data_IF_559348442415
#
_entry.id   IF_559348442415
#
_cell.length_a   1.000
_cell.length_b   1.000
_cell.length_c   1.000
_cell.angle_alpha   90.00
_cell.angle_beta   90.00
_cell.angle_gamma   90.00
#
_symmetry.space_group_name_H-M   'P 1'
#
loop_
_entity.id
_entity.type
_entity.pdbx_description
1 polymer ?
#
# COMPACT_ATOMS: atom_id res chain seq x y z
N UNK A 1 -1.98 -26.47 -43.91
CA UNK A 1 -1.00 -26.20 -42.65
C UNK A 1 0.35 -25.21 -43.15
N UNK A 2 -0.35 -23.75 -43.02
CA UNK A 2 0.62 -22.85 -43.58
C UNK A 2 1.45 -22.33 -42.40
N UNK A 3 3.08 -22.07 -42.81
CA UNK A 3 4.17 -21.96 -41.61
C UNK A 3 4.17 -20.25 -42.14
N UNK A 4 3.59 -19.84 -40.65
CA UNK A 4 3.94 -18.23 -40.74
C UNK A 4 5.35 -17.82 -40.21
N UNK A 5 6.35 -17.52 -41.09
CA UNK A 5 7.80 -16.91 -40.53
C UNK A 5 7.87 -15.78 -40.20
N UNK A 6 7.83 -15.49 -38.76
CA UNK A 6 7.95 -13.90 -37.89
C UNK A 6 8.81 -13.61 -38.18
N UNK A 7 9.71 -12.36 -38.88
CA UNK A 7 10.92 -12.09 -38.84
C UNK A 7 10.77 -11.19 -37.35
N UNK A 8 11.61 -11.20 -36.53
CA UNK A 8 12.20 -10.28 -35.61
C UNK A 8 13.27 -9.40 -36.21
N UNK A 9 12.85 -8.06 -36.54
CA UNK A 9 13.32 -7.03 -36.76
C UNK A 9 13.80 -6.69 -35.28
N UNK A 10 15.16 -6.32 -34.86
CA UNK A 10 15.91 -6.02 -34.08
C UNK A 10 16.09 -4.38 -34.56
N UNK A 11 15.41 -3.33 -33.98
CA UNK A 11 15.96 -2.03 -34.49
C UNK A 11 16.92 -1.60 -32.82
N UNK A 12 17.78 -1.36 -32.89
CA UNK A 12 18.78 -0.86 -32.49
C UNK A 12 18.89 0.98 -32.96
N UNK A 13 19.04 1.49 -32.41
CA UNK A 13 19.86 3.16 -31.69
C UNK A 13 19.37 3.97 -32.76
N UNK A 14 19.23 4.81 -31.14
CA UNK A 14 18.80 6.11 -32.13
C UNK A 14 18.69 6.89 -30.80
N UNK A 15 19.74 7.29 -29.41
CA UNK A 15 19.89 8.38 -28.97
C UNK A 15 20.35 9.82 -29.68
N UNK A 16 19.10 10.57 -29.20
CA UNK A 16 19.44 11.84 -29.77
C UNK A 16 19.42 13.09 -27.96
N UNK A 17 21.36 12.55 -28.43
CA UNK A 17 21.34 13.77 -27.08
C UNK A 17 20.93 15.17 -27.77
N UNK A 18 20.85 15.53 -28.21
CA UNK A 18 20.55 17.50 -28.34
C UNK A 18 21.85 18.38 -27.28
N UNK A 19 22.46 18.64 -27.69
CA UNK A 19 23.73 19.44 -26.91
C UNK A 19 22.36 20.51 -26.56
N UNK A 20 22.54 20.90 -25.28
CA UNK A 20 22.59 22.18 -25.17
C UNK A 20 23.80 23.74 -25.83
N UNK A 21 22.42 24.10 -26.12
CA UNK A 21 23.07 25.36 -26.96
C UNK A 21 22.55 26.90 -26.58
N UNK A 22 23.53 27.02 -25.51
CA UNK A 22 23.87 28.23 -24.60
C UNK A 22 24.31 29.27 -25.12
N UNK A 23 22.88 30.31 -25.22
CA UNK A 23 22.90 31.30 -25.63
C UNK A 23 22.73 32.75 -24.77
N UNK A 24 24.22 33.41 -25.03
CA UNK A 24 24.54 34.57 -23.87
C UNK A 24 24.09 35.78 -25.03
N UNK A 25 22.87 35.89 -23.84
CA UNK A 25 22.67 37.37 -23.66
C UNK A 25 23.26 38.08 -22.56
N UNK A 26 24.28 38.81 -22.52
CA UNK A 26 24.86 39.53 -21.58
C UNK A 26 24.11 40.54 -20.94
N UNK A 27 23.26 40.81 -20.60
CA UNK A 27 22.28 42.05 -19.58
C UNK A 27 23.60 42.09 -18.43
N UNK A 28 24.31 43.22 -18.35
CA UNK A 28 24.83 43.58 -17.10
C UNK A 28 23.58 44.19 -16.16
N UNK A 29 22.96 43.49 -15.28
CA UNK A 29 22.88 43.38 -14.34
C UNK A 29 23.34 43.53 -13.25
N UNK A 30 23.61 44.65 -12.05
CA UNK A 30 24.69 44.51 -11.25
C UNK A 30 23.59 44.17 -10.05
N UNK A 31 24.10 42.40 -9.81
CA UNK A 31 23.15 41.64 -8.66
C UNK A 31 24.15 42.26 -7.48
N UNK A 32 23.95 43.33 -6.49
CA UNK A 32 23.83 43.16 -5.03
C UNK A 32 24.06 41.74 -4.48
N UNK A 33 25.22 41.13 -4.44
CA UNK A 33 24.58 39.69 -3.94
C UNK A 33 24.63 40.16 -2.18
N UNK A 34 23.78 40.10 -1.56
CA UNK A 34 23.70 40.33 0.43
C UNK A 34 24.04 38.38 0.38
N UNK A 35 25.10 38.19 0.88
CA UNK A 35 25.64 37.28 1.28
C UNK A 35 24.76 36.59 2.48
N UNK A 36 23.61 35.85 1.93
CA UNK A 36 22.84 35.20 3.21
C UNK A 36 23.89 33.88 3.30
N UNK A 37 24.58 34.46 4.67
CA UNK A 37 24.98 32.84 5.12
C UNK A 37 23.82 31.93 5.91
N UNK A 38 23.50 31.07 5.46
CA UNK A 38 23.10 29.60 5.46
C UNK A 38 24.03 28.83 6.08
N UNK A 39 23.24 28.81 7.37
CA UNK A 39 24.11 27.81 8.16
C UNK A 39 23.64 26.26 7.92
N UNK A 40 24.24 25.42 7.49
CA UNK A 40 24.05 23.81 8.18
C UNK A 40 24.05 23.47 9.93
N UNK A 41 23.04 22.94 10.28
CA UNK A 41 23.10 22.29 11.43
C UNK A 41 24.37 21.61 11.63
N UNK A 42 25.24 21.88 12.60
CA UNK A 42 26.09 20.79 13.31
C UNK A 42 25.62 19.14 13.59
N UNK A 43 26.74 18.53 13.79
CA UNK A 43 26.65 17.01 13.61
C UNK A 43 25.40 17.08 15.38
N UNK A 44 26.46 17.68 16.66
CA UNK A 44 25.53 18.03 17.73
C UNK A 44 24.29 18.79 17.96
N UNK A 45 24.02 19.79 17.12
CA UNK A 45 22.72 20.44 16.70
C UNK A 45 21.38 19.42 16.16
N UNK A 46 22.30 18.84 15.19
CA UNK A 46 21.27 18.23 14.63
C UNK A 46 20.82 16.62 15.50
N UNK A 47 21.62 16.06 16.62
CA UNK A 47 21.09 15.16 17.93
C UNK A 47 20.25 15.72 18.45
N UNK A 48 20.55 17.27 18.83
CA UNK A 48 19.71 17.78 20.21
C UNK A 48 18.14 18.08 19.79
N UNK A 49 17.84 17.99 18.65
CA UNK A 49 15.65 17.88 18.10
C UNK A 49 15.83 16.78 18.65
N UNK A 50 15.33 16.61 19.30
CA UNK A 50 14.67 15.77 20.27
C UNK A 50 13.15 15.88 19.38
N UNK A 51 13.04 14.87 18.13
CA UNK A 51 11.88 14.99 17.32
C UNK A 51 10.78 13.79 18.17
N UNK A 52 9.82 14.17 18.76
CA UNK A 52 8.52 13.22 19.41
C UNK A 52 8.04 12.60 18.24
N UNK A 53 8.96 11.88 17.11
CA UNK A 53 7.96 11.38 15.91
C UNK A 53 6.90 10.03 16.92
N UNK A 54 5.83 10.25 16.88
CA UNK A 54 4.67 9.50 17.45
C UNK A 54 5.34 8.38 16.78
N UNK A 55 5.80 7.37 17.34
CA UNK A 55 5.97 5.50 16.76
C UNK A 55 4.44 5.38 17.70
N UNK A 56 4.12 5.40 16.46
CA UNK A 56 2.51 4.24 16.79
C UNK A 56 2.70 2.68 16.67
N UNK A 57 3.68 2.67 16.96
CA UNK A 57 4.53 0.93 17.35
C UNK A 57 2.97 -0.16 16.74
N UNK A 58 2.94 -1.24 17.62
CA UNK A 58 2.18 -1.97 17.06
C UNK A 58 0.58 -1.99 17.45
N UNK A 59 0.18 -0.38 17.03
CA UNK A 59 -1.20 0.01 17.51
C UNK A 59 -2.05 -0.45 16.32
N UNK A 60 -3.17 0.05 16.27
CA UNK A 60 -4.18 -0.32 15.17
C UNK A 60 -3.57 0.65 13.77
N UNK A 61 -3.37 1.98 14.36
CA UNK A 61 -2.88 2.76 13.47
C UNK A 61 -1.26 2.78 12.88
N UNK A 62 -0.53 2.15 13.81
CA UNK A 62 0.35 1.34 13.12
C UNK A 62 0.35 0.35 12.42
N UNK A 63 -0.99 -0.43 12.05
CA UNK A 63 -1.10 -1.72 11.06
C UNK A 63 -1.84 -0.90 10.08
N UNK A 64 -2.59 -0.10 10.42
CA UNK A 64 -3.11 0.32 8.66
C UNK A 64 -1.70 1.28 7.87
N UNK A 65 -0.74 2.26 8.74
CA UNK A 65 -0.08 2.98 8.13
C UNK A 65 0.91 2.07 7.60
N UNK A 66 1.42 0.82 8.02
CA UNK A 66 2.28 -0.24 7.83
C UNK A 66 1.55 -0.93 6.42
N UNK A 67 0.32 -1.07 6.08
CA UNK A 67 -0.48 -1.52 5.12
C UNK A 67 -0.36 -0.38 4.26
N UNK A 68 -0.90 0.58 4.20
CA UNK A 68 -0.74 1.92 3.74
C UNK A 68 0.73 2.30 2.96
N UNK A 69 1.52 2.07 3.56
CA UNK A 69 3.21 2.20 2.81
C UNK A 69 3.39 0.96 2.10
N UNK A 70 3.04 -0.42 2.31
CA UNK A 70 3.17 -1.19 1.12
C UNK A 70 2.36 -0.65 0.14
N UNK A 71 0.79 -0.86 0.52
CA UNK A 71 0.13 -0.52 -1.03
C UNK A 71 0.46 0.35 -2.08
N UNK A 72 0.85 1.77 -1.13
CA UNK A 72 0.97 3.37 -2.18
C UNK A 72 2.06 4.31 -1.56
N UNK A 73 2.79 3.86 -0.27
CA UNK A 73 3.59 4.59 0.17
C UNK A 73 3.03 5.65 1.09
N UNK A 74 1.55 5.57 1.29
CA UNK A 74 0.26 6.02 1.78
C UNK A 74 -0.06 7.53 1.37
N UNK A 75 0.07 7.52 -0.28
CA UNK A 75 0.12 8.67 -1.03
C UNK A 75 -2.09 7.72 -1.97
N UNK A 76 -2.75 8.91 -1.20
CA UNK A 76 -4.07 9.03 -1.51
C UNK A 76 -4.20 9.09 -2.88
N UNK A 77 -3.58 9.72 -3.73
CA UNK A 77 -3.87 9.80 -4.75
C UNK A 77 -3.40 8.56 -5.75
N UNK A 78 -2.70 8.01 -5.60
CA UNK A 78 -2.07 7.09 -6.78
C UNK A 78 -3.10 5.67 -7.17
N UNK A 79 -2.88 5.91 -8.74
CA UNK A 79 -3.48 4.77 -9.27
C UNK A 79 -2.55 3.94 -9.89
N UNK A 80 -2.45 2.22 -9.46
CA UNK A 80 -1.55 1.69 -10.00
C UNK A 80 -2.09 1.09 -11.37
N UNK A 81 -1.13 0.71 -12.29
CA UNK A 81 -1.00 0.07 -14.07
C UNK A 81 -2.53 -1.14 -13.60
N UNK A 82 -3.26 -1.62 -12.67
CA UNK A 82 -4.75 -2.35 -12.56
C UNK A 82 -5.52 -1.68 -12.30
N UNK A 83 -5.46 -0.08 -12.12
CA UNK A 83 -6.58 0.79 -11.38
C UNK A 83 -7.36 0.60 -9.99
N UNK A 84 -6.10 0.17 -9.25
CA UNK A 84 -6.37 0.39 -7.85
C UNK A 84 -5.89 1.32 -7.53
N UNK A 85 -7.19 2.18 -6.75
CA UNK A 85 -6.87 3.57 -5.71
C UNK A 85 -6.52 3.97 -4.64
N UNK A 86 -5.49 4.78 -4.45
CA UNK A 86 -5.07 5.74 -3.26
C UNK A 86 -4.25 4.94 -2.54
N UNK A 87 -4.53 5.16 -1.20
CA UNK A 87 -3.43 5.15 0.09
C UNK A 87 -3.53 3.40 0.57
N UNK A 88 -4.57 2.39 0.05
CA UNK A 88 -4.95 1.66 0.34
C UNK A 88 -5.08 0.45 -1.06
N UNK A 89 -4.55 1.14 -2.16
CA UNK A 89 -5.00 0.79 -3.35
C UNK A 89 -6.49 -0.14 -3.42
N UNK A 90 -7.24 0.27 -3.32
CA UNK A 90 -8.68 -0.88 -3.62
C UNK A 90 -9.10 -0.66 -4.95
N UNK A 91 -9.56 -1.49 -4.92
CA UNK A 91 -10.40 -2.07 -5.94
C UNK A 91 -11.87 -1.88 -5.90
N UNK A 92 -12.45 -0.80 -7.78
CA UNK A 92 -13.72 -1.18 -7.97
C UNK A 92 -14.66 -1.58 -7.14
N UNK A 93 -14.61 -2.88 -7.44
CA UNK A 93 -15.57 -3.95 -7.32
C UNK A 93 -15.72 -3.80 -5.27
N UNK A 94 -14.75 -4.10 -4.62
CA UNK A 94 -14.66 -3.41 -3.39
C UNK A 94 -15.16 -2.37 -2.74
N UNK A 95 -15.17 -1.21 -3.52
CA UNK A 95 -15.52 -0.21 -3.29
C UNK A 95 -17.10 0.25 -3.92
N UNK A 96 -17.79 -0.98 -4.38
CA UNK A 96 -18.96 -1.19 -4.57
C UNK A 96 -19.60 -1.33 -3.83
N UNK A 97 -19.21 -2.29 -3.20
CA UNK A 97 -19.43 -2.89 -1.85
C UNK A 97 -20.14 -2.07 -0.18
N UNK A 98 -19.42 -0.95 -0.33
CA UNK A 98 -19.61 0.31 0.49
C UNK A 98 -19.79 1.71 -0.24
N UNK A 99 -20.88 0.97 -1.24
CA UNK A 99 -21.55 2.23 -2.59
C UNK A 99 -21.06 3.31 -2.37
N UNK A 100 -19.37 3.00 -2.76
CA UNK A 100 -18.71 4.42 -3.34
C UNK A 100 -18.81 3.97 -4.65
N UNK A 101 -19.41 4.62 -5.89
CA UNK A 101 -19.02 4.54 -6.91
C UNK A 101 -18.20 5.66 -7.98
N UNK A 102 -18.61 6.55 -7.46
CA UNK A 102 -17.44 7.46 -8.11
C UNK A 102 -15.54 7.57 -7.70
N UNK A 103 -15.17 7.13 -8.44
CA UNK A 103 -13.60 6.86 -8.11
C UNK A 103 -12.62 8.38 -7.68
N UNK A 104 -13.28 9.24 -8.62
CA UNK A 104 -12.41 10.16 -8.52
C UNK A 104 -12.96 11.23 -7.02
N UNK A 105 -14.39 11.19 -7.21
CA UNK A 105 -14.37 11.89 -5.53
C UNK A 105 -13.81 10.59 -4.11
N UNK A 106 -13.63 9.62 -4.19
CA UNK A 106 -12.53 8.83 -3.96
C UNK A 106 -11.51 9.14 -3.48
N UNK A 107 -10.47 9.28 -4.66
CA UNK A 107 -9.33 9.64 -4.70
C UNK A 107 -9.21 11.08 -4.10
N UNK A 108 -10.03 12.19 -3.99
CA UNK A 108 -9.71 13.34 -3.62
C UNK A 108 -10.66 13.74 -2.18
N UNK A 109 -11.00 12.52 -1.51
CA UNK A 109 -11.72 11.99 -0.21
C UNK A 109 -10.95 11.48 0.94
N UNK A 110 -9.63 11.53 1.53
CA UNK A 110 -8.68 11.22 2.25
C UNK A 110 -9.47 10.32 3.46
N UNK A 111 -10.82 11.13 3.92
CA UNK A 111 -11.25 10.64 5.17
C UNK A 111 -12.29 9.44 4.65
N UNK A 112 -12.68 9.51 3.43
CA UNK A 112 -13.59 8.29 2.52
C UNK A 112 -12.27 6.98 2.68
N UNK A 113 -11.48 7.01 2.17
CA UNK A 113 -10.25 5.93 2.38
C UNK A 113 -10.16 5.57 3.39
N UNK A 114 -9.68 6.35 4.67
CA UNK A 114 -9.48 5.84 5.85
C UNK A 114 -11.10 5.09 6.29
N UNK A 115 -11.94 5.89 6.30
CA UNK A 115 -13.56 4.71 6.84
C UNK A 115 -13.60 3.78 5.75
N UNK A 116 -13.46 3.41 4.28
CA UNK A 116 -12.90 2.50 3.47
C UNK A 116 -12.36 1.41 3.88
N UNK A 117 -11.14 2.01 4.34
CA UNK A 117 -10.24 0.47 4.83
C UNK A 117 -11.02 -0.19 6.72
N UNK A 118 -11.08 0.77 7.48
CA UNK A 118 -11.81 0.39 8.12
C UNK A 118 -12.96 -0.64 8.27
N UNK A 119 -13.94 -0.07 7.42
CA UNK A 119 -15.06 -0.50 7.01
C UNK A 119 -14.60 -2.16 6.48
N UNK A 120 -13.86 -2.33 5.63
CA UNK A 120 -13.19 -3.50 4.74
C UNK A 120 -12.54 -4.44 6.34
N UNK A 121 -12.09 -4.07 6.93
CA UNK A 121 -11.25 -4.66 7.65
C UNK A 121 -12.59 -5.33 8.48
N UNK A 122 -13.34 -4.59 8.92
CA UNK A 122 -14.57 -5.15 9.81
C UNK A 122 -15.79 -6.14 8.96
N UNK A 123 -15.57 -5.81 7.78
CA UNK A 123 -16.66 -6.81 7.37
C UNK A 123 -15.83 -8.30 7.10
N UNK A 124 -14.19 -8.17 6.98
CA UNK A 124 -13.43 -9.07 6.94
C UNK A 124 -12.95 -10.15 8.28
N UNK A 125 -13.10 -9.25 9.30
CA UNK A 125 -13.18 -9.91 10.19
C UNK A 125 -14.24 -10.66 10.74
N UNK A 126 -15.81 -9.76 10.57
CA UNK A 126 -16.98 -10.75 10.37
C UNK A 126 -16.78 -12.12 9.47
N UNK A 127 -16.74 -11.88 8.13
CA UNK A 127 -16.65 -13.21 7.46
C UNK A 127 -15.71 -14.00 7.87
N UNK A 128 -14.69 -14.08 8.45
CA UNK A 128 -13.61 -14.75 8.92
C UNK A 128 -13.74 -15.09 10.34
N UNK A 129 -14.39 -14.63 10.99
CA UNK A 129 -14.62 -14.53 12.92
C UNK A 129 -14.19 -16.36 13.47
N UNK A 130 -14.82 -17.26 12.23
CA UNK A 130 -14.95 -18.44 13.15
C UNK A 130 -13.48 -19.15 12.66
N UNK A 131 -12.60 -18.49 11.54
CA UNK A 131 -11.42 -18.96 11.01
C UNK A 131 -10.08 -17.85 11.73
N UNK A 132 -10.40 -16.81 12.15
CA UNK A 132 -9.59 -16.18 12.95
C UNK A 132 -9.64 -16.96 14.42
N UNK A 133 -10.81 -17.65 15.38
CA UNK A 133 -10.95 -17.99 16.43
C UNK A 133 -9.96 -19.19 15.84
N UNK A 134 -10.01 -20.17 15.18
CA UNK A 134 -9.73 -21.13 14.94
C UNK A 134 -8.14 -21.10 14.29
N UNK A 135 -7.12 -20.26 14.08
CA UNK A 135 -6.16 -20.05 13.44
C UNK A 135 -5.03 -19.09 14.34
N UNK A 136 -5.57 -18.41 14.38
CA UNK A 136 -4.77 -17.36 15.91
C UNK A 136 -3.96 -18.46 16.74
N UNK A 137 -2.98 -17.61 16.67
CA UNK A 137 -1.68 -18.55 17.43
C UNK A 137 -0.66 -20.10 16.61
N UNK A 138 -1.68 -20.35 15.60
CA UNK A 138 -0.83 -21.38 14.98
C UNK A 138 0.07 -21.23 13.81
N UNK A 139 0.68 -21.91 13.87
CA UNK A 139 1.84 -21.92 12.67
C UNK A 139 1.59 -22.60 11.72
N UNK A 140 1.77 -21.82 10.35
CA UNK A 140 0.97 -22.04 8.77
C UNK A 140 2.57 -22.16 8.45
N UNK A 141 3.17 -22.84 7.74
CA UNK A 141 4.22 -22.69 7.10
C UNK A 141 5.49 -21.74 7.39
N UNK A 142 5.38 -22.01 8.77
CA UNK A 142 6.83 -21.51 9.51
C UNK A 142 6.00 -19.97 9.81
N UNK A 143 5.04 -19.75 9.66
CA UNK A 143 4.25 -17.95 9.60
C UNK A 143 2.94 -18.14 11.17
N UNK A 144 3.50 -17.51 12.24
CA UNK A 144 2.52 -17.54 13.44
C UNK A 144 1.27 -16.48 13.25
N UNK A 145 0.18 -17.54 12.94
CA UNK A 145 -0.87 -16.30 12.60
C UNK A 145 -1.47 -15.81 13.23
N UNK A 146 -1.78 -14.10 13.34
CA UNK A 146 -2.53 -13.50 13.93
C UNK A 146 -3.67 -12.74 13.35
N UNK A 147 -4.58 -11.77 14.29
CA UNK A 147 -5.40 -11.37 13.63
C UNK A 147 -5.20 -10.18 12.35
N UNK A 148 -4.34 -9.39 12.97
CA UNK A 148 -3.77 -8.40 11.31
C UNK A 148 -3.18 -8.87 10.49
N UNK A 149 -2.10 -9.54 10.54
CA UNK A 149 -2.34 -10.80 9.15
C UNK A 149 -2.82 -11.44 8.39
N UNK A 150 -4.02 -11.85 9.46
CA UNK A 150 -5.45 -12.20 8.54
C UNK A 150 -6.33 -11.31 8.09
N UNK A 151 -6.40 -9.95 8.64
CA UNK A 151 -7.10 -8.77 7.86
C UNK A 151 -6.33 -8.67 6.81
N UNK A 152 -4.91 -8.01 7.10
CA UNK A 152 -4.00 -7.76 5.50
C UNK A 152 -4.15 -8.56 4.66
N UNK A 153 -3.92 -9.37 5.03
CA UNK A 153 -4.11 -10.98 4.00
C UNK A 153 -5.11 -10.88 3.27
N UNK A 154 -6.65 -10.69 3.85
CA UNK A 154 -7.99 -10.42 3.36
C UNK A 154 -8.04 -8.61 2.27
N UNK A 155 -7.37 -7.97 3.19
CA UNK A 155 -6.96 -6.67 2.21
C UNK A 155 -6.57 -6.96 0.18
N UNK A 156 -5.87 -7.80 0.53
CA UNK A 156 -4.70 -8.40 -0.17
C UNK A 156 -5.74 -8.70 -1.55
N UNK A 157 -5.99 -10.45 -0.85
CA UNK A 157 -6.48 -11.85 -1.68
C UNK A 157 -8.50 -11.78 -1.17
N UNK A 158 -8.66 -10.50 -0.58
CA UNK A 158 -10.07 -11.54 -0.26
C UNK A 158 -10.49 -12.09 0.93
N UNK A 159 -11.14 -12.23 1.40
CA UNK A 159 -11.54 -13.14 2.61
C UNK A 159 -11.54 -14.53 2.12
N UNK A 160 -12.36 -14.57 1.53
CA UNK A 160 -12.04 -15.90 0.36
C UNK A 160 -11.35 -16.80 0.28
N UNK A 161 -10.35 -16.11 -0.17
CA UNK A 161 -8.83 -17.02 -0.42
C UNK A 161 -7.82 -17.23 1.10
N UNK A 162 -8.10 -16.17 1.76
CA UNK A 162 -7.50 -16.35 3.36
C UNK A 162 -8.21 -17.64 3.76
N UNK A 163 -9.44 -17.68 3.53
CA UNK A 163 -10.36 -18.69 4.08
C UNK A 163 -9.71 -20.14 4.17
N UNK A 164 -9.52 -20.59 2.15
CA UNK A 164 -9.04 -21.31 1.72
C UNK A 164 -7.78 -21.83 2.24
N UNK A 165 -6.71 -20.23 2.24
CA UNK A 165 -5.54 -20.32 2.74
C UNK A 165 -5.62 -21.21 3.77
N UNK A 166 -6.22 -20.56 5.37
CA UNK A 166 -6.90 -21.11 6.46
C UNK A 166 -6.85 -22.51 6.63
N UNK A 167 -8.01 -23.14 5.99
CA UNK A 167 -8.37 -24.26 6.28
C UNK A 167 -7.53 -25.50 5.76
N UNK A 168 -6.90 -24.76 4.52
CA UNK A 168 -6.04 -26.07 3.76
C UNK A 168 -4.57 -26.16 4.44
N UNK A 169 -4.85 -25.36 5.81
CA UNK A 169 -3.04 -25.60 6.37
C UNK A 169 -2.22 -24.95 5.52
N UNK A 170 -1.98 -23.90 4.62
CA UNK A 170 -1.61 -23.25 3.91
C UNK A 170 -1.26 -23.99 2.20
N UNK A 171 -1.69 -25.01 1.78
CA UNK A 171 -1.97 -25.47 0.78
C UNK A 171 -1.81 -24.95 -0.28
N UNK A 172 -3.36 -23.99 -0.38
CA UNK A 172 -3.62 -23.19 -1.06
C UNK A 172 -2.66 -21.88 -1.46
N UNK A 173 -2.42 -21.49 -2.19
CA UNK A 173 -1.33 -20.40 -2.97
C UNK A 173 -2.48 -19.20 -3.64
N UNK A 174 -3.12 -18.48 -3.20
CA UNK A 174 -3.33 -17.62 -3.69
C UNK A 174 -1.97 -16.32 -4.09
N UNK A 175 -1.87 -15.69 -5.27
CA UNK A 175 -0.89 -15.44 -5.72
C UNK A 175 -1.59 -13.57 -5.85
N UNK A 176 -1.22 -11.94 -6.04
CA UNK A 176 -1.38 -11.17 -7.24
C UNK A 176 -1.12 -11.35 -8.10
N UNK A 177 -1.22 -10.19 -8.85
CA UNK A 177 -0.76 -10.51 -10.46
C UNK A 177 0.32 -9.27 -10.22
N UNK A 178 0.83 -9.00 -8.95
CA UNK A 178 2.57 -7.96 -8.51
C UNK A 178 3.02 -9.54 -7.71
N UNK A 179 2.74 -10.66 -7.85
CA UNK A 179 3.31 -11.79 -6.69
C UNK A 179 3.41 -11.46 -5.59
N UNK A 180 2.48 -10.52 -4.95
CA UNK A 180 2.21 -10.84 -3.33
C UNK A 180 0.98 -11.52 -2.84
N UNK A 181 1.28 -12.67 -1.90
CA UNK A 181 0.88 -13.66 -1.42
C UNK A 181 -0.10 -13.39 -0.18
N UNK A 182 -0.85 -14.37 0.36
CA UNK A 182 -1.69 -14.48 1.62
C UNK A 182 -0.53 -15.01 2.76
N UNK A 183 0.52 -15.37 2.00
CA UNK A 183 1.82 -15.54 3.24
C UNK A 183 2.52 -14.30 3.41
N UNK A 184 2.71 -13.47 2.50
CA UNK A 184 3.36 -12.74 2.44
C UNK A 184 2.68 -11.88 3.69
N UNK A 185 1.63 -11.58 3.48
CA UNK A 185 0.96 -10.24 4.47
C UNK A 185 0.66 -11.47 5.27
N UNK A 186 0.67 -12.07 5.72
CA UNK A 186 0.21 -13.00 7.03
C UNK A 186 1.43 -12.97 7.70
N UNK A 187 2.51 -12.73 7.51
CA UNK A 187 3.72 -12.46 8.31
C UNK A 187 4.72 -11.37 8.21
N UNK A 188 4.10 -10.41 7.08
CA UNK A 188 4.49 -8.62 7.09
C UNK A 188 3.61 -8.21 8.42
N UNK A 189 2.76 -8.31 8.23
CA UNK A 189 1.54 -7.62 9.13
C UNK A 189 1.17 -8.10 10.43
N UNK A 190 2.04 -9.31 10.95
CA UNK A 190 1.51 -10.12 12.11
C UNK A 190 2.27 -9.19 13.44
N UNK A 191 1.37 -9.37 14.75
CA UNK A 191 2.06 -8.30 15.78
C UNK A 191 1.25 -7.62 15.91
N UNK A 192 0.27 -6.35 15.21
CA UNK A 192 -0.58 -5.16 15.29
C UNK A 192 -1.87 -5.47 16.07
N UNK A 193 -1.74 -4.66 17.12
CA UNK A 193 -3.19 -4.59 17.86
C UNK A 193 -4.31 -4.18 16.84
N UNK A 194 -5.58 -4.42 16.98
CA UNK A 194 -6.61 -4.78 15.69
C UNK A 194 -8.06 -5.11 16.73
N UNK A 195 -7.86 -5.17 18.20
CA UNK A 195 -8.99 -4.75 18.84
C UNK A 195 -10.28 -3.59 18.44
N UNK A 196 -9.16 -2.63 18.36
CA UNK A 196 -10.47 -1.83 17.72
C UNK A 196 -11.42 -1.91 16.54
N UNK A 197 -11.29 -2.93 16.01
CA UNK A 197 -11.68 -3.02 14.75
C UNK A 197 -12.81 -4.39 15.41
N UNK A 198 -14.00 -3.62 15.24
CA UNK A 198 -15.46 -4.55 15.55
C UNK A 198 -15.75 -5.17 14.22
N UNK A 199 -16.29 -6.50 14.49
CA UNK A 199 -17.06 -7.33 13.38
C UNK A 199 -18.20 -6.97 12.78
N UNK A 200 -18.24 -6.58 11.52
CA UNK A 200 -19.78 -5.97 10.78
C UNK A 200 -19.97 -7.02 9.86
N UNK A 201 -20.93 -7.40 9.56
CA UNK A 201 -21.46 -7.69 8.18
C UNK A 201 -21.70 -6.83 7.26
N UNK A 202 -22.51 -5.71 7.40
CA UNK A 202 -22.86 -4.24 6.91
C UNK A 202 -22.30 -3.03 7.76
N UNK A 203 -21.20 -2.72 7.62
CA UNK A 203 -20.87 -1.57 8.21
C UNK A 203 -21.16 -0.09 7.14
N UNK A 204 -21.36 1.03 7.74
CA UNK A 204 -22.03 1.69 7.15
C UNK A 204 -20.77 2.98 7.24
N UNK A 205 -20.88 3.62 6.25
CA UNK A 205 -19.51 4.73 5.95
C UNK A 205 -20.37 6.34 5.89
#
# INVERSE_FOLDING_TARGET
MKKVTVFFSLLLLGIVISSFSKDKKVSNTTYSFSKETSSVPTEKESFSKNFNIPFVGNSFNGFKEAVAFKESQGNYNEVNTLGYLGKYQFGKSTLKRFKIYNTQYFLKTPKLQEEAFIALCSVNKWILRKDIKRSIGKEINGIKVTESGILAAAHLAGAGNVKKYLRSNGKSRFKDAYGSSVQNYLQQFSGYDTSFIEANKKPVL
#
